data_IF_503252723958
#
_entry.id   IF_503252723958
#
_cell.length_a   1.000
_cell.length_b   1.000
_cell.length_c   1.000
_cell.angle_alpha   90.00
_cell.angle_beta   90.00
_cell.angle_gamma   90.00
#
_symmetry.space_group_name_H-M   'P 1'
#
loop_
_entity.id
_entity.type
_entity.pdbx_description
1 polymer ?
#
# COMPACT_ATOMS: atom_id res chain seq x y z
N UNK A 1 -75.37 86.76 -39.14
CA UNK A 1 -74.21 85.72 -38.89
C UNK A 1 -74.72 84.77 -38.39
N UNK A 2 -75.09 83.78 -39.36
CA UNK A 2 -75.30 82.26 -39.04
C UNK A 2 -73.46 81.75 -38.43
N UNK A 3 -73.67 80.91 -37.14
CA UNK A 3 -72.82 80.51 -36.56
C UNK A 3 -72.89 78.85 -37.48
N UNK A 4 -71.78 78.31 -37.91
CA UNK A 4 -71.90 77.22 -38.56
C UNK A 4 -71.93 76.00 -37.86
N UNK A 5 -73.26 75.29 -37.43
CA UNK A 5 -73.74 74.33 -36.49
C UNK A 5 -72.20 72.91 -36.32
N UNK A 6 -71.50 72.97 -37.59
CA UNK A 6 -70.66 71.79 -37.38
C UNK A 6 -69.20 72.06 -36.53
N UNK A 7 -68.87 73.54 -36.54
CA UNK A 7 -68.09 74.37 -35.91
C UNK A 7 -68.42 74.14 -34.03
N UNK A 8 -69.59 74.23 -33.94
CA UNK A 8 -69.98 74.07 -32.48
C UNK A 8 -69.98 72.52 -32.14
N UNK A 9 -70.10 71.42 -32.83
CA UNK A 9 -70.19 69.88 -32.58
C UNK A 9 -68.84 69.59 -32.46
N UNK A 10 -68.05 70.23 -33.15
CA UNK A 10 -66.37 69.75 -33.00
C UNK A 10 -66.01 70.47 -31.78
N UNK A 11 -66.64 71.61 -31.22
CA UNK A 11 -65.98 72.31 -29.74
C UNK A 11 -66.30 71.69 -28.66
N UNK A 12 -67.67 70.66 -28.88
CA UNK A 12 -67.70 69.51 -27.77
C UNK A 12 -67.33 69.15 -27.85
N UNK A 13 -66.92 68.45 -29.02
CA UNK A 13 -66.27 66.70 -28.82
C UNK A 13 -64.72 67.00 -28.41
N UNK A 14 -63.98 68.53 -28.61
CA UNK A 14 -62.72 68.64 -28.18
C UNK A 14 -63.11 69.04 -26.72
N UNK A 15 -64.23 69.63 -25.88
CA UNK A 15 -64.26 70.01 -24.89
C UNK A 15 -64.58 68.65 -23.97
N UNK A 16 -64.99 67.18 -24.73
CA UNK A 16 -65.88 66.11 -24.04
C UNK A 16 -64.11 65.18 -24.09
N UNK A 17 -63.04 65.42 -25.40
CA UNK A 17 -61.85 64.71 -25.10
C UNK A 17 -60.84 65.29 -23.77
N UNK A 18 -61.43 67.20 -23.76
CA UNK A 18 -60.48 67.73 -23.00
C UNK A 18 -60.74 67.28 -21.46
N UNK A 19 -62.07 66.88 -21.17
CA UNK A 19 -62.80 66.29 -19.67
C UNK A 19 -62.62 65.16 -19.51
N UNK A 20 -62.06 64.21 -20.41
CA UNK A 20 -61.86 62.78 -20.19
C UNK A 20 -60.49 62.51 -19.97
N UNK A 21 -59.60 63.82 -20.66
CA UNK A 21 -58.16 63.68 -19.99
C UNK A 21 -58.05 64.60 -18.88
N UNK A 22 -58.49 65.32 -18.19
CA UNK A 22 -58.25 65.71 -17.01
C UNK A 22 -58.79 64.98 -15.80
N UNK A 23 -59.99 64.53 -16.33
CA UNK A 23 -60.61 63.29 -15.19
C UNK A 23 -59.66 61.98 -15.02
N UNK A 24 -59.13 61.74 -16.23
CA UNK A 24 -57.85 60.77 -16.80
C UNK A 24 -56.79 60.98 -15.37
N UNK A 25 -56.15 62.61 -15.57
CA UNK A 25 -55.41 63.07 -14.74
C UNK A 25 -55.20 62.97 -13.15
N UNK A 26 -56.75 64.13 -13.06
CA UNK A 26 -57.29 63.64 -11.93
C UNK A 26 -57.20 62.26 -10.56
N UNK A 27 -58.16 61.33 -11.74
CA UNK A 27 -57.60 60.08 -11.13
C UNK A 27 -56.15 59.43 -11.05
N UNK A 28 -55.17 59.76 -11.81
CA UNK A 28 -54.05 58.94 -11.23
C UNK A 28 -53.88 59.96 -10.40
N UNK A 29 -53.60 61.74 -10.37
CA UNK A 29 -53.37 62.23 -8.97
C UNK A 29 -53.81 62.07 -7.71
N UNK A 30 -54.88 61.34 -7.95
CA UNK A 30 -56.16 61.03 -7.05
C UNK A 30 -55.57 59.54 -6.11
N UNK A 31 -55.12 58.49 -7.43
CA UNK A 31 -54.52 57.52 -6.92
C UNK A 31 -53.90 57.42 -6.45
N UNK A 32 -52.29 58.24 -6.81
CA UNK A 32 -51.34 58.56 -6.17
C UNK A 32 -51.08 59.09 -5.01
N UNK A 33 -52.17 60.26 -4.45
CA UNK A 33 -52.24 60.91 -3.35
C UNK A 33 -52.45 59.90 -2.10
N UNK A 34 -54.04 59.11 -3.08
CA UNK A 34 -54.31 57.95 -2.00
C UNK A 34 -53.66 56.83 -1.64
N UNK A 35 -52.70 56.66 -2.01
CA UNK A 35 -52.04 55.36 -2.43
C UNK A 35 -50.04 55.61 -2.61
N UNK A 36 -50.15 55.42 -1.08
CA UNK A 36 -48.19 56.20 -0.61
C UNK A 36 -47.20 54.94 -1.39
N UNK A 37 -46.35 55.21 -1.33
CA UNK A 37 -45.42 55.06 -1.58
C UNK A 37 -45.63 53.54 -1.55
N UNK A 38 -45.47 52.78 -0.49
CA UNK A 38 -45.88 51.37 -0.06
C UNK A 38 -47.14 50.60 -0.40
N UNK A 39 -48.22 51.14 -0.57
CA UNK A 39 -49.13 50.88 -1.45
C UNK A 39 -49.20 51.18 -2.85
N UNK A 40 -47.84 51.72 -3.52
CA UNK A 40 -47.84 51.46 -4.88
C UNK A 40 -46.72 50.76 -5.36
N UNK A 41 -45.86 50.31 -4.75
CA UNK A 41 -45.01 49.00 -4.44
C UNK A 41 -45.21 47.68 -4.18
N UNK A 42 -46.61 47.59 -3.41
CA UNK A 42 -47.62 46.34 -3.42
C UNK A 42 -48.19 46.18 -4.62
N UNK A 43 -49.17 47.06 -5.32
CA UNK A 43 -49.46 47.16 -6.68
C UNK A 43 -48.50 46.85 -8.13
N UNK A 44 -47.43 47.33 -7.89
CA UNK A 44 -46.74 47.17 -8.77
C UNK A 44 -45.76 45.73 -8.69
N UNK A 45 -45.87 45.15 -7.02
CA UNK A 45 -45.43 43.73 -7.03
C UNK A 45 -46.79 42.61 -7.44
N UNK A 46 -48.14 42.62 -7.10
CA UNK A 46 -48.91 42.41 -7.23
C UNK A 46 -49.03 42.43 -8.78
N UNK A 47 -48.65 43.23 -9.47
CA UNK A 47 -48.71 42.82 -11.14
C UNK A 47 -47.66 42.41 -11.79
N UNK A 48 -46.90 42.44 -11.01
CA UNK A 48 -45.47 41.42 -12.03
C UNK A 48 -46.08 39.90 -11.24
N UNK A 49 -46.27 39.53 -10.47
CA UNK A 49 -46.90 38.64 -9.90
C UNK A 49 -47.82 37.79 -10.37
N UNK A 50 -48.69 38.80 -10.95
CA UNK A 50 -49.60 38.31 -11.94
C UNK A 50 -49.08 38.39 -13.52
N UNK A 51 -48.33 38.82 -13.53
CA UNK A 51 -47.92 38.41 -15.26
C UNK A 51 -47.02 37.37 -15.37
N UNK A 52 -45.98 36.92 -14.20
CA UNK A 52 -45.34 35.91 -13.96
C UNK A 52 -46.29 35.44 -13.57
N UNK A 53 -47.80 34.64 -12.88
CA UNK A 53 -48.16 33.36 -12.78
C UNK A 53 -48.60 33.38 -14.81
N UNK A 54 -49.07 34.44 -15.12
CA UNK A 54 -49.73 34.29 -16.35
C UNK A 54 -48.80 34.02 -17.47
N UNK A 55 -48.04 34.16 -17.22
CA UNK A 55 -46.79 33.72 -18.36
C UNK A 55 -46.28 32.37 -17.48
N UNK A 56 -46.19 31.56 -16.68
CA UNK A 56 -46.51 30.31 -16.23
C UNK A 56 -47.63 29.15 -16.68
N UNK A 57 -48.84 30.20 -16.43
CA UNK A 57 -50.15 29.63 -17.11
C UNK A 57 -49.72 29.18 -18.56
N UNK A 58 -49.23 30.41 -19.22
CA UNK A 58 -49.28 30.22 -21.22
C UNK A 58 -47.87 29.30 -21.35
N UNK A 59 -46.80 28.87 -20.33
CA UNK A 59 -46.03 28.03 -20.69
C UNK A 59 -46.25 26.98 -20.64
N UNK A 60 -47.70 26.66 -19.95
CA UNK A 60 -48.16 25.06 -19.35
C UNK A 60 -49.24 25.00 -20.28
N UNK A 61 -50.02 25.66 -20.88
CA UNK A 61 -51.27 25.72 -21.83
C UNK A 61 -50.84 25.78 -23.21
N UNK A 62 -49.61 26.34 -23.77
CA UNK A 62 -49.45 26.72 -25.11
C UNK A 62 -48.71 25.53 -25.98
N UNK A 63 -48.35 24.10 -24.98
CA UNK A 63 -48.24 23.12 -26.01
C UNK A 63 -49.55 22.59 -26.67
N UNK A 64 -50.55 22.73 -25.72
CA UNK A 64 -52.11 22.24 -26.30
C UNK A 64 -52.95 22.71 -27.32
N UNK A 65 -52.25 24.41 -26.77
CA UNK A 65 -53.03 25.01 -27.85
C UNK A 65 -52.30 25.21 -29.35
N UNK A 66 -51.16 24.72 -28.93
CA UNK A 66 -50.16 24.78 -30.47
C UNK A 66 -50.61 22.82 -31.27
N UNK A 67 -51.24 21.96 -30.23
CA UNK A 67 -51.70 20.54 -30.33
C UNK A 67 -53.13 20.78 -31.35
N UNK A 68 -53.75 21.56 -30.86
CA UNK A 68 -55.33 21.65 -31.14
C UNK A 68 -55.28 22.52 -32.58
N UNK A 69 -54.22 23.94 -32.57
CA UNK A 69 -53.97 24.69 -33.81
C UNK A 69 -53.74 24.07 -34.98
N UNK A 70 -52.76 22.94 -34.57
CA UNK A 70 -51.84 21.76 -35.39
C UNK A 70 -53.50 20.94 -36.17
N UNK A 71 -54.17 19.99 -35.39
CA UNK A 71 -55.00 19.31 -35.96
C UNK A 71 -55.77 20.02 -36.73
N UNK A 72 -56.23 21.15 -35.76
CA UNK A 72 -57.50 22.18 -36.87
C UNK A 72 -56.92 22.15 -38.49
N UNK A 73 -56.00 22.33 -38.31
CA UNK A 73 -54.78 22.97 -39.81
C UNK A 73 -54.85 21.54 -40.70
N UNK A 74 -54.16 20.35 -40.23
CA UNK A 74 -54.38 19.14 -40.89
C UNK A 74 -55.39 18.72 -41.80
N UNK A 75 -56.74 18.98 -40.74
CA UNK A 75 -57.94 18.27 -40.42
C UNK A 75 -58.72 18.80 -41.88
N UNK A 76 -58.38 20.23 -41.81
CA UNK A 76 -58.75 21.20 -42.67
C UNK A 76 -58.23 21.13 -44.41
N UNK A 77 -56.87 20.98 -44.82
CA UNK A 77 -56.00 20.70 -45.23
C UNK A 77 -55.98 19.35 -46.09
N UNK A 78 -56.02 18.15 -45.32
CA UNK A 78 -56.22 16.93 -45.91
C UNK A 78 -56.87 15.98 -45.27
N UNK A 79 -57.93 16.24 -44.64
CA UNK A 79 -58.98 15.50 -43.78
C UNK A 79 -58.14 14.86 -42.52
N UNK A 80 -59.42 14.35 -41.92
CA UNK A 80 -58.73 13.20 -40.55
C UNK A 80 -57.75 12.61 -40.70
N UNK A 81 -57.52 11.99 -41.94
CA UNK A 81 -56.57 11.13 -42.55
C UNK A 81 -55.39 11.65 -42.55
N UNK A 82 -55.07 13.11 -42.73
CA UNK A 82 -53.68 13.39 -43.04
C UNK A 82 -53.22 13.95 -41.56
N UNK A 83 -53.96 14.30 -40.20
CA UNK A 83 -53.68 14.41 -39.09
C UNK A 83 -53.16 13.26 -38.66
N UNK A 84 -53.85 11.92 -38.91
CA UNK A 84 -53.41 11.00 -38.09
C UNK A 84 -52.10 10.49 -38.86
N UNK A 85 -52.05 10.21 -39.61
CA UNK A 85 -50.54 10.32 -40.47
C UNK A 85 -49.70 11.11 -40.23
N UNK A 86 -49.69 12.69 -39.86
CA UNK A 86 -48.24 13.33 -39.09
C UNK A 86 -48.49 12.93 -37.48
N UNK A 87 -49.46 12.68 -36.78
CA UNK A 87 -49.62 11.94 -35.30
C UNK A 87 -48.92 10.82 -35.54
N UNK A 88 -49.34 10.00 -36.10
CA UNK A 88 -48.96 8.43 -36.19
C UNK A 88 -46.89 8.55 -36.54
N UNK A 89 -46.47 9.58 -37.49
CA UNK A 89 -45.15 9.57 -37.67
C UNK A 89 -44.44 10.31 -36.64
N UNK A 90 -45.11 11.04 -35.50
CA UNK A 90 -44.46 11.93 -34.54
C UNK A 90 -44.79 11.04 -33.51
N UNK A 91 -45.63 10.17 -33.36
CA UNK A 91 -45.49 8.92 -32.17
C UNK A 91 -44.45 7.88 -32.59
N UNK A 92 -44.31 7.32 -33.44
CA UNK A 92 -43.37 6.41 -34.11
C UNK A 92 -42.13 6.88 -34.06
N UNK A 93 -41.56 8.39 -34.06
CA UNK A 93 -40.63 9.27 -33.78
C UNK A 93 -40.09 8.99 -32.38
N UNK A 94 -41.00 9.55 -31.84
CA UNK A 94 -41.08 9.69 -30.58
C UNK A 94 -40.54 8.35 -29.39
N UNK A 95 -40.99 7.29 -30.22
CA UNK A 95 -41.03 5.42 -29.56
C UNK A 95 -39.74 5.44 -29.97
N UNK A 96 -39.32 5.65 -31.22
CA UNK A 96 -38.07 5.20 -31.65
C UNK A 96 -36.80 6.24 -30.52
N UNK A 97 -36.96 7.33 -30.34
CA UNK A 97 -35.91 8.07 -29.57
C UNK A 97 -36.22 6.94 -28.11
N UNK A 98 -37.43 7.31 -27.80
CA UNK A 98 -37.48 6.58 -26.28
C UNK A 98 -36.87 5.13 -26.52
N UNK A 99 -36.76 4.66 -27.22
CA UNK A 99 -36.34 3.04 -27.35
C UNK A 99 -35.08 2.47 -27.82
N UNK A 100 -34.17 4.20 -28.48
CA UNK A 100 -32.87 3.92 -28.61
C UNK A 100 -32.42 4.43 -27.60
N UNK A 101 -32.92 5.80 -26.29
CA UNK A 101 -32.65 5.68 -25.13
C UNK A 101 -32.77 5.02 -24.15
N UNK A 102 -33.40 3.86 -24.00
CA UNK A 102 -33.44 3.05 -23.06
C UNK A 102 -32.81 1.95 -23.33
N UNK A 103 -32.42 1.70 -25.01
CA UNK A 103 -31.37 0.72 -25.23
C UNK A 103 -29.99 1.27 -24.98
N UNK A 104 -30.17 2.36 -25.12
CA UNK A 104 -28.49 3.02 -24.78
C UNK A 104 -28.05 2.76 -23.17
N UNK A 105 -29.33 3.00 -22.16
CA UNK A 105 -28.88 3.42 -20.78
C UNK A 105 -29.06 1.78 -20.35
N UNK A 106 -29.67 0.66 -21.01
CA UNK A 106 -29.57 -0.67 -20.57
C UNK A 106 -28.53 -1.07 -21.01
N UNK A 107 -27.44 -1.03 -21.73
CA UNK A 107 -26.20 -1.49 -22.32
C UNK A 107 -25.34 -0.49 -21.37
N UNK A 108 -25.22 0.35 -20.93
CA UNK A 108 -24.33 1.53 -20.36
C UNK A 108 -24.12 0.65 -19.14
N UNK A 109 -25.72 -0.11 -18.46
CA UNK A 109 -25.74 -0.59 -17.15
C UNK A 109 -25.32 -2.00 -17.31
N UNK A 110 -25.73 -2.59 -18.18
CA UNK A 110 -24.83 -3.96 -18.58
C UNK A 110 -23.09 -3.88 -18.48
N UNK A 111 -22.60 -2.97 -18.93
CA UNK A 111 -21.02 -2.63 -19.45
C UNK A 111 -20.68 -2.54 -17.78
N UNK A 112 -21.30 -1.43 -17.01
CA UNK A 112 -20.74 -1.19 -15.79
C UNK A 112 -20.82 -2.16 -15.28
N UNK A 113 -21.45 -3.01 -15.20
CA UNK A 113 -22.06 -4.29 -14.02
C UNK A 113 -20.89 -5.12 -14.54
N UNK A 114 -20.44 -5.65 -15.78
CA UNK A 114 -19.96 -6.29 -16.42
C UNK A 114 -18.41 -5.66 -15.78
N UNK A 115 -17.90 -4.32 -16.20
CA UNK A 115 -16.96 -4.03 -15.24
C UNK A 115 -17.04 -4.32 -13.87
N UNK A 116 -17.35 -4.02 -13.23
CA UNK A 116 -17.73 -4.21 -11.94
C UNK A 116 -17.20 -5.34 -11.32
N UNK A 117 -17.93 -6.41 -12.27
CA UNK A 117 -17.90 -7.81 -11.75
C UNK A 117 -16.07 -8.39 -12.24
N UNK A 118 -15.94 -7.93 -13.77
CA UNK A 118 -14.30 -8.17 -13.80
C UNK A 118 -13.17 -7.32 -12.39
N UNK A 119 -13.83 -6.19 -12.20
CA UNK A 119 -12.90 -5.69 -11.44
C UNK A 119 -12.89 -6.31 -10.04
N UNK A 120 -14.16 -6.99 -9.55
CA UNK A 120 -14.01 -7.71 -8.29
C UNK A 120 -13.29 -8.62 -8.58
N UNK A 121 -13.68 -9.80 -9.18
CA UNK A 121 -12.37 -11.03 -9.72
C UNK A 121 -11.66 -10.68 -9.93
N UNK A 122 -10.87 -9.25 -10.18
CA UNK A 122 -9.24 -8.84 -10.41
C UNK A 122 -8.61 -8.95 -8.95
N UNK A 123 -9.54 -8.17 -8.36
CA UNK A 123 -9.45 -7.83 -6.59
C UNK A 123 -9.01 -9.08 -5.92
N UNK A 124 -10.39 -9.62 -5.93
CA UNK A 124 -9.70 -11.31 -5.22
C UNK A 124 -8.72 -11.90 -5.82
N UNK A 125 -8.06 -12.24 -6.95
CA UNK A 125 -7.35 -12.37 -7.24
C UNK A 125 -6.10 -11.85 -6.73
N UNK A 126 -6.00 -10.86 -6.97
CA UNK A 126 -5.02 -9.74 -6.25
C UNK A 126 -5.08 -9.97 -4.53
N UNK A 127 -6.09 -10.29 -3.78
CA UNK A 127 -6.17 -10.27 -2.61
C UNK A 127 -5.50 -12.11 -2.07
N UNK A 128 -5.58 -13.20 -3.04
CA UNK A 128 -5.35 -14.62 -3.09
C UNK A 128 -3.73 -14.32 -2.91
N UNK A 129 -2.93 -13.83 -4.37
CA UNK A 129 -1.48 -13.47 -4.31
C UNK A 129 -1.01 -13.12 -3.26
N UNK A 130 -1.57 -11.93 -2.59
CA UNK A 130 -0.89 -11.36 -2.14
C UNK A 130 -0.78 -11.96 -0.23
N UNK A 131 -1.91 -12.73 -0.16
CA UNK A 131 -1.91 -13.50 1.05
C UNK A 131 -0.99 -15.13 0.63
N UNK A 132 -0.87 -15.44 -0.57
CA UNK A 132 0.16 -16.18 -0.77
C UNK A 132 1.53 -15.57 -0.29
N UNK A 133 2.13 -14.31 -0.60
CA UNK A 133 2.91 -14.14 -0.82
C UNK A 133 3.24 -14.00 0.93
N UNK A 134 2.64 -13.51 1.44
CA UNK A 134 2.18 -13.56 3.27
C UNK A 134 3.20 -14.70 3.74
N UNK A 135 2.14 -15.74 3.39
CA UNK A 135 2.56 -16.71 3.94
C UNK A 135 3.94 -17.05 3.64
N UNK A 136 4.54 -16.96 2.47
CA UNK A 136 6.11 -17.02 2.17
C UNK A 136 6.83 -16.73 3.10
N UNK A 137 6.32 -15.53 3.53
CA UNK A 137 7.56 -14.67 3.99
C UNK A 137 7.41 -15.19 5.35
N UNK A 138 6.09 -15.59 5.95
CA UNK A 138 5.76 -16.08 6.91
C UNK A 138 6.94 -17.44 7.23
N UNK A 139 6.78 -18.14 6.28
CA UNK A 139 7.54 -19.57 6.29
C UNK A 139 9.17 -19.44 6.08
N UNK A 140 9.73 -17.99 5.03
CA UNK A 140 10.78 -18.05 5.21
C UNK A 140 11.70 -17.73 6.19
N UNK A 141 10.37 -16.41 6.91
CA UNK A 141 11.27 -15.95 8.44
C UNK A 141 11.50 -17.10 9.34
N UNK A 142 10.53 -18.08 9.28
CA UNK A 142 10.54 -18.93 10.80
C UNK A 142 11.88 -19.97 9.75
N UNK A 143 12.13 -19.95 8.53
CA UNK A 143 13.75 -20.68 7.77
C UNK A 143 14.71 -20.31 8.24
N UNK A 144 14.90 -18.82 8.56
CA UNK A 144 15.71 -18.00 8.82
C UNK A 144 16.06 -18.01 10.67
N UNK A 145 14.91 -18.27 11.04
CA UNK A 145 14.65 -17.99 12.61
C UNK A 145 15.71 -19.56 12.71
N UNK A 146 15.45 -20.99 12.53
CA UNK A 146 16.00 -21.96 12.49
C UNK A 146 17.03 -22.16 12.02
N UNK A 147 17.88 -21.37 10.83
CA UNK A 147 19.22 -20.81 10.22
C UNK A 147 20.00 -20.42 11.37
N UNK A 148 19.80 -18.85 11.90
CA UNK A 148 20.09 -18.44 12.84
C UNK A 148 20.60 -19.30 14.45
N UNK A 149 19.94 -20.09 14.24
CA UNK A 149 19.67 -20.95 15.68
C UNK A 149 20.36 -22.25 15.49
N UNK A 150 21.03 -22.73 14.13
CA UNK A 150 21.76 -23.36 14.05
C UNK A 150 23.39 -22.86 14.09
N UNK A 151 23.43 -22.15 13.20
CA UNK A 151 24.67 -20.92 13.28
C UNK A 151 24.78 -20.71 15.27
N UNK A 152 23.65 -20.17 15.66
CA UNK A 152 24.62 -19.90 17.35
C UNK A 152 25.04 -21.23 17.79
N UNK A 153 24.22 -22.73 17.99
CA UNK A 153 24.26 -23.66 18.06
C UNK A 153 26.03 -24.05 17.97
N UNK A 154 26.07 -24.12 16.09
CA UNK A 154 27.44 -24.50 15.46
C UNK A 154 28.56 -23.45 16.62
N UNK A 155 28.48 -22.02 16.72
CA UNK A 155 29.08 -21.16 17.20
C UNK A 155 29.64 -21.24 18.66
N UNK A 156 28.85 -21.31 19.10
CA UNK A 156 28.80 -22.25 20.90
C UNK A 156 29.23 -23.52 20.73
N UNK A 157 29.24 -24.21 20.04
CA UNK A 157 29.81 -25.53 19.92
C UNK A 157 31.58 -25.32 19.59
N UNK A 158 31.65 -24.57 18.66
CA UNK A 158 33.30 -24.36 17.81
C UNK A 158 33.84 -23.61 18.78
N UNK A 159 32.91 -22.49 19.33
CA UNK A 159 33.76 -21.95 20.22
C UNK A 159 34.21 -22.55 21.95
N UNK A 160 33.62 -23.37 22.13
CA UNK A 160 33.82 -24.08 23.43
C UNK A 160 34.91 -25.41 23.25
N UNK A 161 35.02 -25.89 21.96
CA UNK A 161 35.78 -26.83 21.27
C UNK A 161 37.12 -26.13 21.24
N UNK A 162 37.48 -25.12 20.68
CA UNK A 162 38.70 -24.12 20.81
C UNK A 162 38.82 -23.63 22.34
N UNK A 163 38.09 -22.97 23.20
CA UNK A 163 38.48 -22.98 24.40
C UNK A 163 39.23 -24.10 25.52
N UNK A 164 38.58 -25.56 24.79
CA UNK A 164 39.54 -26.57 25.62
C UNK A 164 40.37 -27.27 25.01
N UNK A 165 40.87 -26.92 23.54
CA UNK A 165 41.85 -26.87 22.84
C UNK A 165 43.39 -26.17 23.31
N UNK A 166 42.91 -25.17 23.58
CA UNK A 166 43.68 -23.68 24.27
C UNK A 166 44.06 -23.88 25.58
N UNK A 167 43.02 -24.21 26.16
CA UNK A 167 43.14 -24.73 28.19
C UNK A 167 44.30 -26.00 27.98
N UNK A 168 43.62 -27.09 27.02
CA UNK A 168 45.02 -27.94 26.84
C UNK A 168 46.40 -27.87 26.13
N UNK A 169 46.52 -26.96 25.17
CA UNK A 169 47.52 -26.14 24.67
C UNK A 169 48.08 -25.31 25.86
N UNK A 170 47.70 -24.54 26.67
CA UNK A 170 48.19 -23.74 27.86
C UNK A 170 48.80 -24.66 29.21
N UNK A 171 47.59 -25.36 29.52
CA UNK A 171 48.64 -26.46 30.72
C UNK A 171 49.42 -26.91 30.09
N UNK A 172 49.36 -28.53 28.88
CA UNK A 172 50.52 -28.77 28.43
C UNK A 172 52.05 -27.51 28.48
N UNK A 173 51.73 -26.62 28.09
CA UNK A 173 52.88 -25.28 28.09
C UNK A 173 53.46 -25.12 29.20
N UNK A 174 52.80 -25.07 30.28
CA UNK A 174 52.85 -24.95 32.17
C UNK A 174 53.49 -25.80 32.52
N UNK A 175 53.04 -27.05 31.82
CA UNK A 175 54.01 -28.32 32.37
C UNK A 175 54.96 -28.38 32.30
N UNK A 176 55.47 -28.30 31.00
CA UNK A 176 56.49 -28.59 29.87
C UNK A 176 57.95 -27.08 30.65
N UNK A 177 57.03 -25.76 30.61
CA UNK A 177 57.98 -24.76 31.41
C UNK A 177 58.70 -25.78 33.02
N UNK A 178 57.83 -26.32 33.46
CA UNK A 178 58.19 -26.37 35.25
C UNK A 178 58.78 -27.91 34.89
N UNK A 179 58.85 -28.76 34.23
CA UNK A 179 60.17 -29.74 33.96
C UNK A 179 61.16 -29.11 33.61
N UNK A 180 61.35 -28.24 32.56
CA UNK A 180 62.42 -27.50 32.35
C UNK A 180 63.41 -27.02 33.72
N UNK A 181 62.35 -26.01 34.17
CA UNK A 181 63.03 -25.79 35.51
C UNK A 181 63.48 -26.50 36.31
N UNK A 182 63.07 -27.81 36.63
CA UNK A 182 63.14 -29.12 37.38
C UNK A 182 64.32 -29.32 37.11
N UNK A 183 64.30 -29.68 35.66
CA UNK A 183 65.72 -30.81 35.07
C UNK A 183 66.92 -29.54 34.74
N UNK A 184 67.28 -28.22 35.01
CA UNK A 184 67.77 -27.30 35.03
C UNK A 184 68.53 -27.47 36.35
N UNK A 185 67.95 -27.34 37.51
CA UNK A 185 68.06 -27.38 38.82
C UNK A 185 68.97 -29.01 39.01
N UNK A 186 68.58 -30.00 38.49
CA UNK A 186 69.33 -30.59 39.00
C UNK A 186 70.26 -31.44 38.68
N UNK A 187 70.36 -30.67 37.09
CA UNK A 187 72.02 -30.49 36.38
C UNK A 187 72.33 -28.79 36.80
N UNK A 188 72.39 -28.06 37.95
CA UNK A 188 73.25 -27.41 38.39
C UNK A 188 73.42 -28.26 39.74
N UNK A 189 72.39 -28.79 40.62
CA UNK A 189 73.12 -30.07 41.60
C UNK A 189 73.72 -30.79 41.86
N UNK A 190 73.89 -31.44 40.21
CA UNK A 190 74.85 -32.60 39.77
C UNK A 190 75.84 -31.65 39.15
N UNK A 191 76.26 -30.47 39.09
CA UNK A 191 77.56 -29.84 38.63
C UNK A 191 78.18 -29.42 39.43
N UNK A 192 77.34 -28.76 40.81
CA UNK A 192 77.79 -28.95 42.42
C UNK A 192 78.31 -30.08 43.24
N UNK A 193 77.38 -31.15 43.06
CA UNK A 193 77.85 -32.49 43.60
C UNK A 193 78.85 -33.07 43.02
N UNK A 194 79.47 -32.85 41.82
CA UNK A 194 80.61 -33.16 41.16
C UNK A 194 81.83 -32.77 41.59
N UNK A 195 81.51 -31.24 42.53
CA UNK A 195 82.76 -31.05 42.88
C UNK A 195 83.30 -30.94 44.30
N UNK A 196 81.85 -31.25 44.86
CA UNK A 196 81.84 -31.24 46.33
C UNK A 196 81.91 -32.68 47.05
N UNK A 197 81.19 -33.88 46.48
CA UNK A 197 81.66 -35.04 46.91
C UNK A 197 82.71 -35.97 46.13
N UNK A 198 83.21 -36.11 46.95
CA UNK A 198 84.71 -37.06 46.68
C UNK A 198 84.23 -38.41 46.49
N UNK A 199 84.20 -38.74 45.28
CA UNK A 199 83.76 -39.89 44.40
C UNK A 199 84.69 -40.71 43.57
N UNK A 200 84.65 -41.81 43.69
CA UNK A 200 85.15 -42.60 43.33
C UNK A 200 85.57 -43.15 41.10
N UNK A 201 84.72 -42.16 40.90
CA UNK A 201 84.85 -41.85 39.42
C UNK A 201 85.71 -41.25 38.71
N UNK A 202 85.95 -41.39 37.81
CA UNK A 202 87.21 -41.10 37.21
C UNK A 202 86.44 -39.64 36.80
N UNK A 203 87.44 -38.43 36.66
CA UNK A 203 87.07 -37.01 35.62
C UNK A 203 86.67 -37.03 34.72
N UNK A 204 87.16 -37.90 33.81
CA UNK A 204 86.56 -38.24 32.28
C UNK A 204 85.24 -38.62 32.34
N UNK A 205 85.29 -39.48 33.42
CA UNK A 205 83.36 -40.28 32.92
C UNK A 205 82.22 -39.09 33.91
N UNK A 206 83.02 -38.19 34.77
CA UNK A 206 81.64 -37.30 35.32
C UNK A 206 81.89 -36.06 33.92
N UNK A 207 82.58 -35.79 33.40
CA UNK A 207 82.04 -34.69 31.93
C UNK A 207 81.80 -35.66 31.01
N UNK A 208 81.61 -37.03 30.80
CA UNK A 208 80.82 -37.83 29.72
C UNK A 208 79.47 -37.04 29.96
N UNK A 209 79.22 -38.28 31.71
CA UNK A 209 77.94 -37.87 31.85
C UNK A 209 77.18 -36.53 31.76
N UNK A 210 77.81 -35.23 32.67
CA UNK A 210 77.48 -34.24 31.91
C UNK A 210 77.47 -33.32 30.64
N UNK A 211 77.96 -33.90 29.90
CA UNK A 211 78.02 -33.86 28.46
C UNK A 211 76.25 -34.70 27.62
N UNK A 212 76.47 -35.78 28.20
CA UNK A 212 75.09 -36.44 27.94
C UNK A 212 73.75 -35.91 28.91
N UNK A 213 74.09 -35.44 30.03
CA UNK A 213 72.84 -34.70 30.56
C UNK A 213 72.62 -33.24 29.99
N UNK A 214 73.42 -32.72 29.44
CA UNK A 214 73.10 -31.42 28.62
C UNK A 214 72.72 -31.69 27.43
N UNK A 215 72.95 -32.77 26.62
CA UNK A 215 72.74 -33.16 25.14
C UNK A 215 71.02 -34.38 25.26
N UNK A 216 70.35 -34.61 26.49
CA UNK A 216 69.51 -35.71 26.83
C UNK A 216 68.22 -34.17 26.53
N UNK A 217 67.69 -33.27 26.64
CA UNK A 217 66.59 -32.49 26.38
C UNK A 217 66.44 -32.84 24.53
N UNK A 218 67.40 -33.03 23.62
CA UNK A 218 67.68 -32.52 22.31
C UNK A 218 67.24 -34.25 21.79
N UNK A 219 67.92 -35.25 23.00
CA UNK A 219 67.76 -36.54 21.96
C UNK A 219 66.96 -37.17 22.73
N UNK A 220 66.02 -36.63 24.17
CA UNK A 220 64.79 -37.20 24.58
C UNK A 220 63.81 -37.20 23.37
N UNK A 221 63.12 -36.14 23.10
CA UNK A 221 62.22 -35.96 21.55
C UNK A 221 62.25 -36.62 20.70
N UNK A 222 63.28 -37.08 20.07
CA UNK A 222 63.84 -38.39 19.35
C UNK A 222 63.44 -39.60 19.65
N UNK A 223 63.96 -39.57 20.61
CA UNK A 223 63.21 -41.16 21.79
C UNK A 223 62.04 -41.48 21.52
N UNK A 224 60.97 -39.66 22.14
CA UNK A 224 59.57 -39.82 22.65
C UNK A 224 58.89 -40.09 21.54
N UNK A 225 59.11 -39.65 20.20
CA UNK A 225 58.43 -40.10 18.89
C UNK A 225 58.84 -41.28 18.82
N UNK A 226 60.13 -41.91 18.02
CA UNK A 226 60.53 -43.15 17.80
C UNK A 226 59.89 -44.13 19.27
N UNK A 227 59.55 -43.85 20.24
CA UNK A 227 58.74 -45.08 21.00
C UNK A 227 57.27 -44.76 20.40
N UNK A 228 56.52 -43.68 20.37
CA UNK A 228 55.35 -43.70 20.11
C UNK A 228 54.50 -44.30 18.44
N UNK A 229 56.07 -44.18 17.87
CA UNK A 229 55.28 -44.59 16.86
C UNK A 229 55.84 -46.17 16.73
N UNK A 230 56.53 -46.52 17.58
CA UNK A 230 56.58 -48.14 17.41
C UNK A 230 55.62 -48.83 18.52
N UNK A 231 55.24 -48.00 19.58
CA UNK A 231 53.37 -48.04 20.20
C UNK A 231 52.46 -47.78 19.63
N UNK A 232 52.39 -46.80 18.44
CA UNK A 232 51.07 -46.99 17.64
C UNK A 232 51.15 -48.32 16.26
N UNK A 233 52.44 -48.79 16.29
CA UNK A 233 52.22 -49.66 15.15
C UNK A 233 51.81 -50.83 15.81
N UNK A 234 52.17 -50.92 17.04
CA UNK A 234 51.66 -52.62 17.86
C UNK A 234 50.61 -52.32 19.04
N UNK A 235 49.86 -50.94 18.79
CA UNK A 235 48.51 -50.79 18.79
C UNK A 235 47.79 -51.50 17.53
N UNK A 236 48.58 -50.66 16.30
CA UNK A 236 47.54 -51.04 14.88
C UNK A 236 47.32 -52.03 14.77
N UNK A 237 48.00 -53.28 15.54
CA UNK A 237 47.96 -55.10 15.03
C UNK A 237 47.28 -55.68 16.18
N UNK A 238 46.97 -54.66 17.73
CA UNK A 238 45.64 -55.26 18.20
C UNK A 238 44.36 -55.55 17.34
N UNK A 239 43.30 -56.21 17.45
CA UNK A 239 42.11 -56.38 16.79
C UNK A 239 41.68 -54.64 17.84
N UNK A 240 40.65 -54.21 16.89
CA UNK A 240 40.37 -53.31 17.42
C UNK A 240 38.57 -53.60 17.65
N UNK A 241 38.66 -53.36 19.15
CA UNK A 241 37.21 -53.53 19.57
C UNK A 241 36.24 -52.73 19.33
N UNK A 242 35.16 -53.45 18.69
CA UNK A 242 33.60 -53.02 18.37
C UNK A 242 33.16 -51.99 18.68
N UNK A 243 33.31 -51.87 20.35
CA UNK A 243 32.44 -50.80 21.07
C UNK A 243 32.82 -49.57 21.16
N UNK A 244 34.46 -49.18 20.69
CA UNK A 244 34.92 -47.57 20.49
C UNK A 244 34.42 -46.80 18.99
N UNK A 245 34.36 -47.86 18.25
CA UNK A 245 33.99 -47.29 17.03
C UNK A 245 32.58 -46.37 16.61
N UNK A 246 31.79 -46.49 17.38
CA UNK A 246 30.13 -46.12 17.33
C UNK A 246 30.88 -44.29 17.88
N UNK A 247 31.45 -43.60 18.13
CA UNK A 247 31.35 -41.99 18.89
C UNK A 247 32.27 -41.35 17.28
N UNK A 248 32.41 -41.87 16.18
CA UNK A 248 32.73 -41.20 15.25
C UNK A 248 32.47 -40.85 13.97
N UNK A 249 30.47 -40.91 13.89
CA UNK A 249 29.92 -40.32 12.84
C UNK A 249 29.52 -39.17 13.44
#
# INVERSE_FOLDING_TARGET
>A
MSINQNQLNSLAAQQQQTTDQINSLISQSTDALTCGTNCQKTRKTDSLHQTYLNAQANVQTAPFQLQEAEKNYYTHAEGTAGYNAVRSNAVTQQAAVATSSATSTFQNGVDSATTLTTTYNSLSITYQNAFELYKKYLEENAELQDEINEINTDTVTNDRKTYYESQGYDKLKSWYKLFTWIYIFFLIVYVIGMFLAGSSYSFISKILILIALILYPFAINYVVIFAYNGMNRIYSLLPKNAYTTLQQS
#
